data_IF_941365875509
#
_entry.id   IF_941365875509
#
_cell.length_a   1.000
_cell.length_b   1.000
_cell.length_c   1.000
_cell.angle_alpha   90.00
_cell.angle_beta   90.00
_cell.angle_gamma   90.00
#
_symmetry.space_group_name_H-M   'P 1'
#
loop_
_entity.id
_entity.type
_entity.pdbx_description
1 polymer ?
#
# COMPACT_ATOMS: atom_id res chain seq x y z
N UNK A 1 -0.21 33.88 16.93
CA UNK A 1 -1.06 34.47 16.69
C UNK A 1 -2.03 33.76 18.16
N UNK A 2 -3.09 34.74 18.72
CA UNK A 2 -3.78 34.63 19.59
C UNK A 2 -4.70 33.59 19.85
N UNK A 3 -5.07 32.62 20.91
CA UNK A 3 -6.06 31.94 21.01
C UNK A 3 -7.29 32.29 20.14
N UNK A 4 -7.87 33.85 20.11
CA UNK A 4 -8.84 34.39 19.37
C UNK A 4 -8.43 34.63 17.93
N UNK A 5 -7.87 34.73 17.20
CA UNK A 5 -7.23 34.52 16.31
C UNK A 5 -7.15 33.05 15.18
N UNK A 6 -6.57 31.83 16.19
CA UNK A 6 -6.82 30.42 16.02
C UNK A 6 -8.14 30.04 15.72
N UNK A 7 -9.28 30.84 16.32
CA UNK A 7 -10.71 30.30 16.46
C UNK A 7 -11.46 30.91 14.93
N UNK A 8 -11.15 31.58 14.59
CA UNK A 8 -11.33 32.53 12.73
C UNK A 8 -11.01 31.64 11.69
N UNK A 9 -9.69 30.73 11.85
CA UNK A 9 -9.41 30.03 10.74
C UNK A 9 -9.99 28.61 10.59
N UNK A 10 -10.39 27.71 9.53
CA UNK A 10 -11.05 27.06 9.41
C UNK A 10 -9.80 25.79 10.37
N UNK A 11 -10.56 24.51 9.91
CA UNK A 11 -10.02 23.64 11.20
C UNK A 11 -8.51 23.21 9.98
N UNK A 12 -8.47 23.70 8.86
CA UNK A 12 -7.33 23.15 8.50
C UNK A 12 -5.83 23.89 8.19
N UNK A 13 -6.09 24.67 8.05
CA UNK A 13 -5.48 26.14 8.56
C UNK A 13 -4.92 25.87 9.81
N UNK A 14 -6.39 26.20 10.62
CA UNK A 14 -5.74 25.77 12.63
C UNK A 14 -4.29 24.65 12.74
N UNK A 15 -4.59 23.42 12.05
CA UNK A 15 -3.56 22.42 12.05
C UNK A 15 -2.61 22.40 11.57
N UNK A 16 -2.43 23.39 10.22
CA UNK A 16 -0.98 23.70 9.55
C UNK A 16 -0.48 24.62 10.59
N UNK A 17 -0.87 25.63 12.03
CA UNK A 17 -0.40 26.62 12.52
C UNK A 17 0.01 25.69 13.79
N UNK A 18 -0.91 24.70 14.22
CA UNK A 18 -0.57 23.81 15.13
C UNK A 18 0.71 22.57 14.76
N UNK A 19 1.10 22.29 13.39
CA UNK A 19 1.90 21.55 12.98
C UNK A 19 3.10 22.68 12.95
N UNK A 20 3.06 23.60 12.26
CA UNK A 20 4.23 24.77 12.21
C UNK A 20 4.99 25.09 13.81
N UNK A 21 4.24 25.28 14.54
CA UNK A 21 4.37 25.26 15.84
C UNK A 21 5.10 24.17 16.81
N UNK A 22 4.76 23.24 16.33
CA UNK A 22 5.33 22.07 16.71
C UNK A 22 4.78 21.73 18.09
N UNK A 23 2.88 22.15 18.02
CA UNK A 23 2.58 21.58 18.88
C UNK A 23 1.43 20.39 18.90
N UNK A 24 1.15 19.97 17.37
CA UNK A 24 0.64 18.69 17.02
C UNK A 24 1.27 18.44 15.74
N UNK A 25 2.11 16.61 15.33
CA UNK A 25 2.33 16.31 14.54
C UNK A 25 1.83 15.94 13.73
N UNK A 26 0.47 16.71 12.69
CA UNK A 26 -0.44 16.28 11.96
C UNK A 26 0.33 15.38 11.34
N UNK A 27 1.25 15.77 10.18
CA UNK A 27 2.17 15.07 8.91
C UNK A 27 3.27 14.09 9.35
N UNK A 28 2.59 13.29 10.79
CA UNK A 28 3.09 12.17 10.61
C UNK A 28 2.94 11.14 10.42
N UNK A 29 1.76 11.27 10.11
CA UNK A 29 0.91 10.23 9.43
C UNK A 29 0.47 10.56 7.63
N UNK A 30 0.28 9.67 6.82
CA UNK A 30 0.23 10.44 5.33
C UNK A 30 0.37 9.15 4.32
N UNK A 31 -0.04 9.39 3.43
CA UNK A 31 0.67 8.41 2.04
C UNK A 31 1.72 8.46 1.58
N UNK A 32 2.34 7.73 2.76
CA UNK A 32 3.72 8.10 2.59
C UNK A 32 4.26 6.31 2.19
N UNK A 33 3.76 5.35 2.16
CA UNK A 33 3.79 3.99 1.49
C UNK A 33 4.02 4.34 0.00
N UNK A 34 5.27 3.39 -0.60
CA UNK A 34 5.04 3.12 -2.43
C UNK A 34 3.84 2.78 -2.56
N UNK A 35 3.81 2.85 -3.59
CA UNK A 35 2.86 1.75 -4.26
C UNK A 35 3.56 0.76 -4.84
N UNK A 36 5.28 1.00 -5.19
CA UNK A 36 6.01 -0.35 -5.99
C UNK A 36 7.05 0.29 -5.35
N UNK A 37 7.90 -0.83 -5.00
CA UNK A 37 8.87 -0.78 -4.42
C UNK A 37 9.61 -1.83 -5.20
N UNK A 38 9.59 -2.96 -5.53
CA UNK A 38 10.29 -3.98 -6.33
C UNK A 38 11.30 -2.97 -7.74
N UNK A 39 12.10 -3.59 -8.53
CA UNK A 39 12.79 -3.38 -9.37
C UNK A 39 13.70 -1.97 -9.29
N UNK A 40 13.64 -1.82 -8.09
CA UNK A 40 14.86 -0.39 -7.65
C UNK A 40 16.52 -0.41 -7.48
N UNK A 41 16.90 0.57 -7.51
CA UNK A 41 18.08 0.76 -7.50
C UNK A 41 19.23 0.48 -6.25
N UNK A 42 18.04 0.90 -5.28
CA UNK A 42 18.16 0.45 -3.27
C UNK A 42 18.10 -1.07 -3.38
N UNK A 43 17.43 -1.44 -3.94
CA UNK A 43 16.92 -2.99 -3.47
C UNK A 43 17.64 -4.18 -4.45
N UNK A 44 19.17 -3.32 -5.10
CA UNK A 44 19.61 -4.35 -5.99
C UNK A 44 21.27 -4.73 -5.26
N UNK A 45 21.38 -6.06 -4.96
CA UNK A 45 22.40 -6.76 -4.92
C UNK A 45 23.14 -7.34 -5.43
N UNK A 46 22.75 -7.60 -6.84
CA UNK A 46 23.18 -8.23 -7.45
C UNK A 46 24.78 -7.58 -7.72
N UNK A 47 25.71 -8.60 -9.01
CA UNK A 47 27.19 -8.34 -8.65
C UNK A 47 26.96 -7.29 -9.93
N UNK A 48 26.29 -6.86 -10.91
CA UNK A 48 26.80 -6.43 -11.96
C UNK A 48 25.38 -5.33 -12.09
N UNK A 49 25.18 -4.54 -10.60
CA UNK A 49 24.12 -3.45 -10.88
C UNK A 49 22.61 -3.61 -11.88
N UNK A 50 22.22 -4.99 -12.13
CA UNK A 50 20.97 -5.25 -12.61
C UNK A 50 19.70 -5.31 -11.50
N UNK A 51 19.55 -3.62 -11.41
CA UNK A 51 17.78 -3.51 -10.18
C UNK A 51 17.18 -4.26 -10.82
N UNK A 52 16.73 -4.20 -12.11
CA UNK A 52 15.44 -4.08 -12.87
C UNK A 52 15.08 -5.86 -12.81
N UNK A 53 16.16 -7.07 -13.24
CA UNK A 53 15.97 -8.55 -13.29
C UNK A 53 16.13 -8.83 -11.70
N UNK A 54 17.22 -8.07 -10.89
CA UNK A 54 17.63 -9.01 -9.76
C UNK A 54 16.33 -8.66 -8.74
N UNK A 55 15.50 -8.10 -8.57
CA UNK A 55 14.08 -7.60 -7.78
C UNK A 55 12.67 -7.71 -8.76
N UNK A 56 12.65 -8.80 -9.64
CA UNK A 56 10.94 -8.45 -10.31
C UNK A 56 10.30 -8.17 -9.79
N UNK A 57 8.92 -8.17 -10.35
CA UNK A 57 7.83 -8.04 -9.53
C UNK A 57 7.02 -9.28 -8.87
N UNK A 58 7.78 -10.77 -9.57
CA UNK A 58 7.45 -12.09 -9.02
C UNK A 58 7.91 -12.22 -7.70
N UNK A 59 8.90 -11.67 -7.36
CA UNK A 59 9.47 -11.28 -5.89
C UNK A 59 8.85 -10.36 -4.77
N UNK A 60 7.79 -9.74 -5.77
CA UNK A 60 7.76 -8.80 -4.60
C UNK A 60 7.08 -9.00 -3.56
N UNK A 61 5.87 -10.18 -3.67
CA UNK A 61 5.29 -10.46 -2.38
C UNK A 61 6.04 -11.49 -1.62
N UNK A 62 7.10 -12.06 -1.73
CA UNK A 62 8.36 -12.92 -1.31
C UNK A 62 8.71 -12.65 -0.57
N UNK A 63 9.63 -11.77 -0.29
CA UNK A 63 10.77 -10.50 -0.46
C UNK A 63 10.28 -9.92 1.54
N UNK A 64 11.00 -9.57 1.60
CA UNK A 64 11.27 -8.64 3.06
C UNK A 64 11.75 -7.33 2.34
N UNK A 65 11.67 -6.58 2.56
CA UNK A 65 12.26 -4.82 2.00
C UNK A 65 13.29 -4.36 2.59
N UNK A 66 14.69 -3.48 2.49
CA UNK A 66 15.15 -3.40 3.29
C UNK A 66 15.24 -1.74 3.65
N UNK A 67 14.82 -1.01 2.14
CA UNK A 67 15.19 0.15 2.69
C UNK A 67 13.92 1.44 2.55
N UNK A 68 12.65 0.38 2.12
CA UNK A 68 11.34 0.91 1.92
C UNK A 68 10.52 -0.17 2.21
N UNK A 69 9.18 -0.18 1.89
CA UNK A 69 7.66 -0.85 1.74
C UNK A 69 7.22 -0.60 0.90
N UNK A 70 6.13 -1.10 0.69
CA UNK A 70 5.13 -1.13 -0.69
C UNK A 70 4.05 -1.58 -0.51
N UNK A 71 3.01 -1.24 -0.69
CA UNK A 71 1.39 -1.55 -0.21
C UNK A 71 0.35 -0.47 -0.59
N UNK A 72 -0.55 -1.47 -1.57
CA UNK A 72 -1.97 -0.95 -1.84
C UNK A 72 -2.69 0.67 -1.46
N UNK A 73 -2.92 1.19 -1.98
CA UNK A 73 -3.46 2.35 -1.45
C UNK A 73 -2.96 2.94 -0.12
N UNK A 74 -1.90 2.80 0.49
CA UNK A 74 -0.93 2.46 1.58
C UNK A 74 -1.14 3.74 2.44
N UNK A 75 -1.29 3.40 4.00
CA UNK A 75 -0.59 4.18 4.82
C UNK A 75 0.39 4.49 5.99
N UNK A 76 1.12 5.43 5.63
CA UNK A 76 1.96 4.95 7.41
C UNK A 76 2.90 6.09 7.73
N UNK A 77 3.35 6.36 9.04
CA UNK A 77 4.24 7.16 9.37
C UNK A 77 5.30 7.61 8.36
N UNK A 78 5.78 8.92 8.67
CA UNK A 78 6.50 9.62 7.81
C UNK A 78 7.96 8.45 7.92
N UNK A 79 8.39 8.17 8.57
CA UNK A 79 9.70 7.00 8.60
C UNK A 79 9.30 5.57 7.90
N UNK A 80 8.03 5.63 7.76
CA UNK A 80 7.80 4.09 7.06
C UNK A 80 7.73 3.35 8.38
N UNK A 81 7.54 3.48 9.33
CA UNK A 81 7.71 1.89 10.19
C UNK A 81 6.59 0.85 10.67
N UNK A 82 5.34 1.60 10.90
CA UNK A 82 3.69 0.97 10.73
C UNK A 82 3.19 1.03 9.43
N UNK A 83 3.01 0.39 8.79
CA UNK A 83 2.65 0.57 7.37
C UNK A 83 1.10 -0.01 7.23
N UNK A 84 -0.11 0.38 6.64
CA UNK A 84 -1.24 -0.22 6.86
C UNK A 84 -1.70 0.14 5.12
N UNK A 85 -2.03 -1.33 4.58
CA UNK A 85 -2.54 -1.15 3.07
C UNK A 85 -3.42 -2.00 2.79
N UNK A 86 -4.29 -2.26 1.89
CA UNK A 86 -5.12 -3.25 0.98
C UNK A 86 -4.49 -4.44 -0.03
N UNK A 87 -4.93 -5.43 0.91
CA UNK A 87 -4.55 -6.81 -0.44
C UNK A 87 -5.48 -7.33 -0.79
N UNK A 88 -6.31 -7.50 -2.07
CA UNK A 88 -7.42 -8.21 -2.52
C UNK A 88 -7.22 -9.75 -3.18
N UNK A 89 -8.36 -10.40 -3.48
CA UNK A 89 -8.39 -11.14 -4.23
C UNK A 89 -9.66 -11.47 -4.91
N UNK A 90 -9.58 -11.49 -6.48
CA UNK A 90 -10.87 -12.06 -6.89
C UNK A 90 -11.36 -13.51 -7.50
N UNK A 91 -10.77 -13.97 -6.83
CA UNK A 91 -10.72 -15.61 -6.65
C UNK A 91 -10.10 -16.22 -7.97
N UNK A 92 -9.19 -15.26 -9.07
CA UNK A 92 -9.02 -15.58 -10.37
C UNK A 92 -7.68 -15.45 -10.68
N UNK A 93 -7.14 -14.08 -9.69
CA UNK A 93 -5.32 -13.41 -10.12
C UNK A 93 -4.89 -14.76 -9.06
N UNK A 94 -3.39 -15.03 -10.05
CA UNK A 94 -2.99 -16.04 -9.29
C UNK A 94 -2.24 -15.85 -8.07
N UNK A 95 -2.02 -14.36 -7.88
CA UNK A 95 -1.07 -13.61 -6.53
C UNK A 95 -2.64 -12.82 -5.70
N UNK A 96 -2.10 -12.35 -4.72
CA UNK A 96 -2.56 -11.35 -3.97
C UNK A 96 -2.31 -10.39 -4.50
N UNK A 97 -3.36 -9.35 -4.71
CA UNK A 97 -3.30 -8.04 -5.25
C UNK A 97 -2.83 -6.51 -4.28
N UNK A 98 -1.91 -6.88 -3.74
CA UNK A 98 -1.45 -6.22 -2.35
C UNK A 98 -0.56 -4.98 -2.74
N UNK A 99 -0.11 -4.84 -4.14
CA UNK A 99 0.47 -3.66 -4.38
C UNK A 99 0.56 -3.52 -6.47
N UNK A 100 0.80 -2.44 -6.48
CA UNK A 100 0.51 -2.04 -8.22
C UNK A 100 1.61 -3.01 -9.08
N UNK A 101 1.10 -3.07 -10.53
CA UNK A 101 1.85 -3.79 -10.87
C UNK A 101 2.54 -2.89 -12.02
N UNK A 102 3.42 -3.60 -12.98
CA UNK A 102 3.97 -2.55 -13.92
C UNK A 102 4.99 -3.43 -14.65
N UNK A 103 5.83 -2.60 -15.59
CA UNK A 103 6.64 -3.04 -16.26
C UNK A 103 8.01 -2.20 -16.14
N UNK A 104 9.44 -3.11 -15.89
CA UNK A 104 10.43 -2.93 -15.61
C UNK A 104 10.83 -2.11 -16.94
N UNK A 105 12.11 -0.87 -16.96
CA UNK A 105 12.24 -0.26 -17.63
C UNK A 105 12.82 -0.48 -19.56
N UNK A 106 13.30 -2.21 -19.45
CA UNK A 106 13.12 -3.58 -20.50
C UNK A 106 12.24 -3.68 -20.30
N UNK A 107 10.97 -3.68 -19.74
CA UNK A 107 9.96 -4.50 -20.85
C UNK A 107 8.73 -3.40 -21.22
N UNK A 108 8.68 -2.30 -20.85
CA UNK A 108 8.15 -1.73 -21.26
C UNK A 108 8.73 -0.78 -22.85
N UNK A 109 7.42 -0.28 -23.89
CA UNK A 109 8.76 0.39 -24.60
C UNK A 109 8.77 2.04 -24.50
N UNK A 110 8.49 2.51 -23.96
CA UNK A 110 8.62 3.92 -22.94
C UNK A 110 9.43 3.70 -21.72
N UNK A 111 9.67 2.67 -21.11
CA UNK A 111 10.49 2.56 -19.84
C UNK A 111 9.48 2.54 -18.95
N UNK A 112 9.71 2.45 -17.71
CA UNK A 112 9.06 1.81 -16.91
C UNK A 112 7.61 2.59 -16.65
N UNK A 113 6.49 1.52 -16.14
CA UNK A 113 5.10 1.65 -16.63
C UNK A 113 4.05 1.14 -15.86
N UNK A 114 2.95 2.03 -15.11
CA UNK A 114 2.21 1.50 -13.86
C UNK A 114 1.07 1.01 -15.01
N UNK A 115 0.93 -0.82 -15.10
CA UNK A 115 -0.03 -1.16 -15.25
C UNK A 115 -2.00 -1.41 -15.07
N UNK A 116 -2.13 -0.21 -14.17
CA UNK A 116 -3.06 -0.52 -12.93
C UNK A 116 -4.37 0.71 -13.18
N UNK A 117 -5.31 0.59 -12.70
CA UNK A 117 -6.14 1.67 -12.84
C UNK A 117 -6.59 2.61 -11.79
N UNK A 118 -6.08 3.26 -10.64
CA UNK A 118 -5.79 3.97 -9.55
C UNK A 118 -5.71 5.50 -9.46
N UNK A 119 -6.44 6.19 -8.64
CA UNK A 119 -6.53 7.53 -8.62
C UNK A 119 -6.81 8.07 -7.21
N UNK A 120 -5.56 9.14 -7.30
CA UNK A 120 -5.73 9.80 -5.79
C UNK A 120 -6.94 10.70 -6.24
N UNK A 121 -7.56 11.01 -5.16
CA UNK A 121 -8.97 11.65 -5.13
C UNK A 121 -8.82 12.77 -4.18
N UNK A 122 -8.08 12.67 -3.05
CA UNK A 122 -8.52 14.18 -2.27
C UNK A 122 -7.22 13.78 -0.93
N UNK A 123 -6.38 14.62 -0.51
CA UNK A 123 -5.49 14.53 0.40
C UNK A 123 -5.21 16.42 0.91
N UNK A 124 -5.52 16.50 1.76
CA UNK A 124 -5.33 17.78 2.89
C UNK A 124 -3.76 17.83 2.94
N UNK A 125 -3.19 19.06 2.94
CA UNK A 125 -2.11 19.55 3.68
C UNK A 125 -1.38 18.64 5.28
N UNK A 126 -2.44 18.46 5.46
CA UNK A 126 -1.90 17.51 7.17
C UNK A 126 -2.44 16.08 7.19
N UNK A 127 -2.75 15.99 5.67
CA UNK A 127 -3.29 14.48 5.89
C UNK A 127 -4.53 13.97 6.66
N UNK A 128 -4.97 14.89 7.06
CA UNK A 128 -6.34 14.77 8.17
C UNK A 128 -7.25 14.32 7.51
N UNK A 129 -7.28 14.10 6.18
CA UNK A 129 -8.46 13.41 5.40
C UNK A 129 -7.05 13.07 4.29
N UNK A 130 -7.34 11.99 3.70
CA UNK A 130 -7.37 11.38 2.18
C UNK A 130 -8.00 10.87 1.71
N UNK A 131 -8.15 10.19 0.60
CA UNK A 131 -9.22 9.33 -0.26
C UNK A 131 -8.55 8.80 -1.63
N UNK A 132 -8.47 7.51 -2.09
CA UNK A 132 -7.46 7.15 -2.78
C UNK A 132 -8.94 5.78 -3.74
N UNK A 133 -9.02 5.55 -4.92
CA UNK A 133 -9.47 4.58 -5.84
C UNK A 133 -9.07 3.95 -6.29
N UNK A 134 -9.05 2.37 -5.94
CA UNK A 134 -8.02 1.09 -6.73
C UNK A 134 -9.39 0.63 -8.15
N UNK A 135 -8.92 0.46 -9.02
CA UNK A 135 -10.26 -0.22 -9.92
C UNK A 135 -9.64 -1.79 -10.23
N UNK A 136 -10.57 -2.78 -9.51
CA UNK A 136 -9.77 -4.23 -9.56
C UNK A 136 -10.83 -4.68 -10.44
N UNK A 137 -10.48 -5.26 -11.07
CA UNK A 137 -10.88 -6.18 -12.26
C UNK A 137 -11.49 -7.51 -11.91
N UNK A 138 -13.01 -8.05 -11.69
CA UNK A 138 -13.37 -9.36 -11.65
C UNK A 138 -12.98 -10.12 -12.38
N UNK A 139 -12.11 -10.45 -14.00
CA UNK A 139 -11.76 -11.08 -14.61
C UNK A 139 -10.24 -11.31 -13.99
N UNK A 140 -9.44 -12.64 -14.40
CA UNK A 140 -7.91 -12.17 -13.95
C UNK A 140 -7.05 -11.80 -14.47
N UNK A 141 -6.52 -11.16 -13.88
CA UNK A 141 -5.55 -9.62 -14.25
C UNK A 141 -4.64 -10.07 -15.24
N UNK A 142 -4.45 -9.30 -16.71
CA UNK A 142 -3.36 -9.82 -17.68
C UNK A 142 -1.90 -9.72 -17.73
N UNK A 143 -1.36 -9.85 -16.80
CA UNK A 143 0.08 -9.78 -16.34
C UNK A 143 0.80 -10.06 -17.63
N UNK A 144 0.73 -11.33 -17.85
CA UNK A 144 1.95 -11.47 -19.50
C UNK A 144 1.60 -11.51 -20.44
N UNK A 145 0.07 -10.73 -21.30
CA UNK A 145 0.00 -10.39 -22.00
C UNK A 145 0.37 -8.72 -22.00
N UNK A 146 0.29 -7.89 -20.87
CA UNK A 146 0.52 -6.69 -21.09
C UNK A 146 2.25 -6.76 -21.16
N UNK A 147 3.19 -7.65 -20.24
CA UNK A 147 4.49 -8.22 -20.97
C UNK A 147 4.59 -7.52 -22.22
N UNK A 148 4.03 -9.12 -22.77
CA UNK A 148 4.41 -9.77 -24.16
C UNK A 148 4.06 -8.36 -24.91
N UNK A 149 2.76 -7.77 -24.99
CA UNK A 149 2.93 -6.84 -26.26
C UNK A 149 3.77 -5.37 -25.74
N UNK A 150 3.76 -4.92 -24.77
CA UNK A 150 4.72 -3.98 -24.75
C UNK A 150 6.18 -4.08 -24.89
N UNK A 151 6.63 -5.55 -24.88
CA UNK A 151 8.21 -5.36 -25.15
C UNK A 151 7.88 -6.10 -26.72
N UNK A 152 7.18 -5.84 -27.51
CA UNK A 152 7.08 -6.40 -29.11
C UNK A 152 6.85 -5.21 -29.50
N UNK A 153 6.00 -4.16 -29.10
CA UNK A 153 6.10 -2.63 -29.24
C UNK A 153 7.41 -2.19 -29.42
N UNK A 154 7.64 -1.06 -30.58
CA UNK A 154 8.91 -0.25 -31.06
C UNK A 154 8.09 1.05 -29.93
N UNK A 155 9.62 2.20 -29.90
CA UNK A 155 9.15 3.24 -29.41
C UNK A 155 8.66 4.54 -30.07
N UNK A 156 8.04 4.03 -31.34
CA UNK A 156 6.77 4.33 -32.38
C UNK A 156 5.69 4.45 -31.73
N UNK A 157 5.80 3.38 -31.07
CA UNK A 157 3.91 2.68 -30.99
C UNK A 157 3.48 3.59 -30.02
N UNK A 158 2.50 3.36 -29.14
CA UNK A 158 1.56 3.51 -28.31
C UNK A 158 1.93 2.69 -27.18
N UNK A 159 1.96 2.74 -25.92
CA UNK A 159 2.33 1.81 -24.75
C UNK A 159 0.98 0.78 -25.13
N UNK A 160 0.63 -0.46 -24.36
CA UNK A 160 -0.42 -1.09 -24.48
C UNK A 160 -0.86 -1.03 -22.98
N UNK A 161 -1.82 -0.33 -23.13
CA UNK A 161 -2.50 -0.23 -21.39
C UNK A 161 -3.42 -1.28 -20.83
N UNK A 162 -3.95 -1.51 -19.47
CA UNK A 162 -5.17 -1.90 -19.01
C UNK A 162 -6.12 -1.84 -20.07
N UNK A 163 -6.41 -0.79 -19.96
CA UNK A 163 -7.83 -1.04 -20.81
C UNK A 163 -8.14 -1.22 -22.32
N UNK A 164 -6.77 -1.35 -22.57
CA UNK A 164 -6.51 -1.86 -24.20
C UNK A 164 -7.30 -3.61 -24.28
N UNK A 165 -6.67 -4.30 -23.16
CA UNK A 165 -7.17 -5.84 -22.97
C UNK A 165 -8.57 -6.04 -22.94
N UNK A 166 -9.46 -5.11 -22.96
CA UNK A 166 -10.58 -5.44 -22.95
C UNK A 166 -11.18 -5.56 -21.68
N UNK A 167 -10.49 -5.76 -20.54
CA UNK A 167 -10.76 -6.29 -19.30
C UNK A 167 -12.11 -5.60 -18.96
N UNK A 168 -12.14 -3.51 -18.97
CA UNK A 168 -12.71 -3.47 -18.48
C UNK A 168 -14.41 -2.94 -19.26
N UNK A 169 -14.64 -3.73 -20.56
CA UNK A 169 -15.53 -3.07 -21.66
C UNK A 169 -17.06 -3.62 -21.14
N UNK A 170 -16.75 -4.27 -20.28
CA UNK A 170 -18.17 -5.57 -19.26
C UNK A 170 -18.09 -4.92 -18.09
N UNK A 171 -17.93 -3.33 -17.57
CA UNK A 171 -17.93 -3.19 -16.71
C UNK A 171 -18.06 -4.17 -15.23
N UNK A 172 -17.24 -5.09 -15.76
CA UNK A 172 -16.88 -6.14 -14.41
C UNK A 172 -15.96 -5.84 -13.80
N UNK A 173 -15.68 -4.83 -12.94
CA UNK A 173 -14.67 -4.34 -11.87
C UNK A 173 -15.31 -4.69 -10.36
N UNK A 174 -14.41 -4.19 -9.28
CA UNK A 174 -14.57 -3.54 -8.50
C UNK A 174 -14.12 -1.97 -7.91
N UNK A 175 -14.39 -1.61 -8.10
CA UNK A 175 -14.44 0.05 -7.03
C UNK A 175 -13.95 -0.15 -5.36
N UNK A 176 -12.61 0.09 -5.45
CA UNK A 176 -11.79 -0.13 -4.20
C UNK A 176 -11.58 1.28 -3.24
N UNK A 177 -12.26 1.88 -3.08
CA UNK A 177 -12.14 3.13 -1.81
C UNK A 177 -11.35 3.09 -0.65
N UNK A 178 -10.39 3.60 -0.73
CA UNK A 178 -9.80 4.02 0.69
C UNK A 178 -9.79 5.21 1.13
N UNK A 179 -10.38 5.47 2.04
CA UNK A 179 -10.40 6.57 3.26
C UNK A 179 -9.79 6.45 4.44
N UNK A 180 -9.07 7.68 4.85
CA UNK A 180 -8.00 7.80 5.92
C UNK A 180 -8.32 9.25 6.79
N UNK A 181 -9.47 8.86 7.89
CA UNK A 181 -9.59 10.37 8.79
C UNK A 181 -8.80 10.41 9.87
N UNK A 182 -8.46 11.72 10.11
CA UNK A 182 -7.74 11.69 11.53
C UNK A 182 -8.54 12.52 12.39
N UNK A 183 -9.00 12.34 13.90
CA UNK A 183 -9.16 12.88 14.95
C UNK A 183 -8.63 13.28 15.72
N UNK A 184 -7.21 12.80 15.88
CA UNK A 184 -5.53 13.85 16.12
C UNK A 184 -4.95 13.23 15.36
N UNK A 185 -3.55 13.57 15.54
CA UNK A 185 -2.62 13.39 14.58
C UNK A 185 -2.07 11.94 15.07
N UNK A 186 -2.40 10.88 15.69
CA UNK A 186 -2.44 9.58 16.05
C UNK A 186 -3.31 8.64 15.93
N UNK A 187 -4.29 9.27 15.86
CA UNK A 187 -6.04 8.30 16.14
C UNK A 187 -6.29 8.85 14.57
N UNK A 188 -6.60 7.87 14.06
CA UNK A 188 -6.61 7.77 12.46
C UNK A 188 -7.69 6.37 12.39
N UNK A 189 -9.10 6.64 11.56
CA UNK A 189 -9.88 6.15 11.25
C UNK A 189 -9.76 5.46 9.48
N UNK A 190 -9.74 4.48 9.62
CA UNK A 190 -9.52 3.75 7.90
C UNK A 190 -11.21 2.86 7.68
N UNK A 191 -11.75 3.72 6.48
CA UNK A 191 -12.70 3.03 6.00
C UNK A 191 -12.08 2.73 4.64
N UNK A 192 -12.89 1.41 4.30
CA UNK A 192 -12.49 0.79 3.25
C UNK A 192 -13.67 0.30 2.56
N UNK A 193 -14.13 0.71 1.42
CA UNK A 193 -15.43 0.21 0.85
C UNK A 193 -15.32 -0.16 -0.77
N UNK A 194 -16.00 -1.63 -0.48
CA UNK A 194 -15.89 -2.02 -1.96
C UNK A 194 -17.01 -2.17 -2.46
N UNK A 195 -17.15 -1.61 -3.79
CA UNK A 195 -18.44 -1.25 -4.66
C UNK A 195 -18.35 -2.36 -5.97
N UNK A 196 -19.03 -3.55 -6.27
CA UNK A 196 -19.38 -3.98 -7.39
C UNK A 196 -19.97 -3.25 -8.87
N UNK A 197 -18.92 -3.32 -9.61
CA UNK A 197 -19.58 -2.29 -10.63
C UNK A 197 -20.26 -3.11 -12.17
N UNK A 198 -19.89 -4.38 -11.59
CA UNK A 198 -20.73 -5.50 -12.24
C UNK A 198 -22.53 -5.68 -12.57
N UNK A 199 -22.63 -6.58 -13.39
CA UNK A 199 -23.91 -6.72 -13.67
C UNK A 199 -24.28 -7.89 -12.42
N UNK A 200 -23.64 -8.39 -12.08
CA UNK A 200 -23.36 -9.91 -11.74
C UNK A 200 -23.12 -9.95 -10.13
N UNK A 201 -23.52 -10.67 -9.08
CA UNK A 201 -22.85 -10.82 -7.87
C UNK A 201 -21.47 -11.48 -8.22
N UNK A 202 -20.46 -11.07 -7.85
CA UNK A 202 -19.16 -11.19 -7.75
C UNK A 202 -18.04 -11.48 -7.01
N UNK A 203 -17.10 -12.18 -6.06
CA UNK A 203 -16.65 -12.78 -4.69
C UNK A 203 -15.18 -11.79 -4.85
N UNK A 204 -15.04 -11.15 -3.96
CA UNK A 204 -13.89 -10.52 -3.56
C UNK A 204 -13.36 -10.39 -1.92
N UNK A 205 -12.00 -10.84 -1.90
CA UNK A 205 -11.58 -11.34 -0.61
C UNK A 205 -11.06 -9.72 -0.54
N UNK A 206 -11.21 -9.56 0.68
CA UNK A 206 -10.41 -7.82 1.18
C UNK A 206 -9.43 -8.68 2.43
N UNK A 207 -8.33 -7.95 2.31
CA UNK A 207 -7.44 -8.62 3.52
C UNK A 207 -6.90 -6.86 3.84
N UNK A 208 -7.26 -5.90 4.56
CA UNK A 208 -6.57 -4.72 5.42
C UNK A 208 -5.35 -5.67 5.88
N UNK A 209 -4.20 -5.07 6.00
CA UNK A 209 -3.13 -5.67 6.86
C UNK A 209 -2.41 -4.07 7.23
N UNK A 210 -1.69 -4.76 8.34
CA UNK A 210 -1.18 -3.98 9.46
C UNK A 210 0.27 -4.71 9.60
N UNK A 211 1.46 -3.61 9.19
CA UNK A 211 2.46 -4.82 9.68
C UNK A 211 3.70 -3.38 10.14
N UNK A 212 4.84 -4.06 10.55
CA UNK A 212 5.96 -3.05 10.39
C UNK A 212 7.33 -3.41 9.74
N UNK A 213 7.60 -2.13 8.87
CA UNK A 213 8.87 -2.48 8.01
C UNK A 213 10.13 -3.46 8.62
N UNK A 214 10.22 -3.94 7.55
CA UNK A 214 11.38 -5.26 8.41
C UNK A 214 12.70 -4.89 8.28
N UNK A 215 13.20 -4.10 9.48
CA UNK A 215 14.46 -3.39 9.98
C UNK A 215 15.79 -4.89 10.48
N UNK A 216 14.77 -5.82 11.31
CA UNK A 216 15.38 -6.36 12.32
C UNK A 216 16.39 -7.50 11.42
N UNK A 217 15.60 -8.04 10.27
CA UNK A 217 16.18 -8.91 9.52
C UNK A 217 17.81 -9.17 9.50
N UNK A 218 18.38 -7.52 8.81
CA UNK A 218 19.76 -7.38 7.96
C UNK A 218 20.77 -7.15 8.94
N UNK A 219 20.24 -7.54 10.70
CA UNK A 219 21.50 -7.97 11.32
C UNK A 219 22.17 -6.59 12.04
N UNK A 220 20.64 -5.70 11.93
CA UNK A 220 21.30 -4.45 12.76
C UNK A 220 22.85 -3.45 13.48
N UNK A 221 23.14 -3.46 11.86
CA UNK A 221 24.52 -2.66 12.02
C UNK A 221 24.30 -1.55 11.01
N UNK A 222 22.68 -0.47 11.07
CA UNK A 222 22.73 0.48 10.47
C UNK A 222 21.66 1.27 11.09
N UNK A 223 21.72 2.70 11.09
CA UNK A 223 20.49 3.56 11.89
C UNK A 223 19.45 3.49 11.29
N UNK A 224 18.35 3.04 12.42
CA UNK A 224 17.23 3.00 12.35
C UNK A 224 16.84 1.47 12.66
N UNK A 225 17.91 0.47 12.80
CA UNK A 225 17.45 -0.70 13.70
C UNK A 225 17.31 -1.10 14.97
N UNK A 226 16.03 -1.16 14.82
CA UNK A 226 15.38 -1.20 16.82
C UNK A 226 15.26 -2.33 16.75
N UNK A 227 15.08 -3.17 18.13
CA UNK A 227 14.10 -4.60 18.65
C UNK A 227 13.06 -4.91 17.55
N UNK A 228 12.70 -5.80 16.91
CA UNK A 228 11.58 -6.59 16.29
C UNK A 228 10.79 -5.69 16.83
N UNK A 229 9.69 -5.06 16.24
CA UNK A 229 8.38 -4.67 17.18
C UNK A 229 7.56 -5.87 17.07
N UNK A 230 6.52 -5.82 18.05
CA UNK A 230 5.40 -6.83 18.00
C UNK A 230 4.08 -6.56 17.52
N UNK A 231 3.44 -7.37 16.74
CA UNK A 231 1.76 -7.16 17.21
C UNK A 231 1.25 -8.53 17.41
N UNK A 232 0.46 -7.82 18.84
CA UNK A 232 -0.84 -8.97 19.60
C UNK A 232 -2.16 -8.72 19.42
N UNK A 233 -2.82 -9.68 19.10
CA UNK A 233 -4.27 -9.83 19.53
C UNK A 233 -4.12 -9.96 21.13
N UNK A 234 -4.91 -9.38 21.55
CA UNK A 234 -5.03 -8.66 22.87
C UNK A 234 -6.96 -9.30 23.29
N UNK A 235 -7.72 -8.94 22.13
CA UNK A 235 -9.00 -9.07 22.46
C UNK A 235 -9.44 -9.82 20.95
N UNK A 236 -10.78 -10.04 20.73
CA UNK A 236 -11.42 -10.32 19.26
C UNK A 236 -11.18 -8.87 18.56
N UNK A 237 -10.90 -8.55 17.78
CA UNK A 237 -10.51 -7.95 16.99
C UNK A 237 -9.80 -6.53 17.19
N UNK A 238 -8.91 -6.76 18.43
CA UNK A 238 -8.29 -5.81 18.90
C UNK A 238 -6.43 -6.16 19.12
N UNK A 239 -5.76 -5.36 18.45
CA UNK A 239 -4.32 -5.42 18.14
C UNK A 239 -3.45 -4.91 18.91
N UNK A 240 -2.36 -4.78 19.63
CA UNK A 240 -1.82 -3.58 19.99
C UNK A 240 -0.39 -4.00 19.81
N UNK A 241 0.25 -2.72 19.23
CA UNK A 241 1.36 -2.51 18.48
C UNK A 241 2.61 -2.25 19.68
N UNK A 242 3.76 -2.43 19.24
CA UNK A 242 4.92 -1.63 19.80
C UNK A 242 6.08 -1.45 18.86
N UNK A 243 6.29 -0.51 18.88
CA UNK A 243 7.78 -0.22 18.24
C UNK A 243 8.84 1.08 19.03
N UNK A 244 10.21 0.55 19.56
CA UNK A 244 11.00 1.29 20.30
C UNK A 244 11.07 3.02 20.38
N UNK A 245 10.85 3.45 19.11
CA UNK A 245 10.64 4.73 18.52
C UNK A 245 9.80 5.46 18.60
N UNK A 246 8.38 4.65 18.09
CA UNK A 246 7.15 5.27 17.48
C UNK A 246 5.97 4.87 18.91
N UNK A 247 6.34 4.16 19.41
CA UNK A 247 5.10 4.23 20.97
C UNK A 247 4.54 2.71 20.59
N UNK A 248 3.57 2.71 20.90
CA UNK A 248 2.38 2.14 20.98
C UNK A 248 1.07 2.32 20.51
N UNK A 249 0.63 1.75 19.47
CA UNK A 249 -0.47 1.57 18.59
C UNK A 249 -1.70 0.46 18.85
N UNK A 250 -2.62 1.32 19.12
CA UNK A 250 -4.22 -0.19 18.96
C UNK A 250 -4.73 0.14 17.77
N UNK A 251 -4.97 -1.17 17.09
CA UNK A 251 -5.39 -1.68 15.83
C UNK A 251 -6.62 -1.78 16.25
N UNK A 252 -8.04 -1.07 16.34
CA UNK A 252 -9.43 -1.90 16.26
C UNK A 252 -10.00 -2.23 15.21
N UNK A 253 -10.37 -3.53 15.21
CA UNK A 253 -10.97 -3.85 14.09
C UNK A 253 -12.38 -4.19 13.90
N UNK A 254 -13.43 -2.94 13.21
CA UNK A 254 -15.17 -3.10 13.06
C UNK A 254 -15.56 -4.63 12.66
N UNK A 255 -16.95 -4.50 12.50
CA UNK A 255 -17.91 -6.14 12.08
C UNK A 255 -16.99 -5.45 10.61
N UNK A 256 -17.17 -7.05 9.99
CA UNK A 256 -17.12 -6.79 8.24
C UNK A 256 -18.51 -6.67 7.69
N UNK A 257 -19.10 -6.68 6.56
CA UNK A 257 -20.34 -6.62 5.70
C UNK A 257 -21.40 -7.25 6.22
N UNK A 258 -20.99 -8.56 6.61
CA UNK A 258 -21.92 -10.03 7.16
C UNK A 258 -22.21 -9.43 8.74
N UNK A 259 -21.75 -8.79 9.53
CA UNK A 259 -21.64 -8.35 10.88
C UNK A 259 -20.68 -8.84 11.51
N UNK A 260 -20.03 -9.59 11.16
CA UNK A 260 -18.81 -10.33 11.62
C UNK A 260 -17.84 -9.88 11.83
N UNK A 261 -16.79 -10.35 12.84
CA UNK A 261 -15.74 -9.63 12.89
C UNK A 261 -14.57 -10.77 11.84
N UNK A 262 -13.92 -10.46 11.05
CA UNK A 262 -12.73 -10.85 10.40
C UNK A 262 -11.69 -11.38 10.80
N UNK A 263 -11.55 -12.93 10.57
CA UNK A 263 -10.24 -13.22 11.16
C UNK A 263 -8.92 -12.99 11.24
N UNK A 264 -7.95 -12.74 12.25
CA UNK A 264 -6.89 -12.32 12.12
C UNK A 264 -5.48 -13.11 11.72
N UNK A 265 -4.55 -13.19 10.85
CA UNK A 265 -3.94 -13.99 10.47
C UNK A 265 -2.90 -12.86 10.52
N UNK A 266 -1.36 -14.02 11.48
CA UNK A 266 -0.12 -12.94 11.54
C UNK A 266 0.79 -13.51 10.77
N UNK A 267 1.29 -12.70 10.32
CA UNK A 267 2.95 -13.45 9.50
C UNK A 267 3.92 -12.44 9.67
N UNK A 268 4.87 -13.21 10.05
CA UNK A 268 6.09 -12.54 10.83
C UNK A 268 6.98 -11.96 9.80
N UNK A 269 6.65 -11.31 8.43
CA UNK A 269 6.71 -10.36 7.71
C UNK A 269 8.37 -10.65 7.29
N UNK A 270 8.48 -12.06 7.07
CA UNK A 270 9.79 -12.92 6.65
C UNK A 270 9.82 -13.22 4.99
N UNK A 271 11.18 -13.39 4.60
CA UNK A 271 11.09 -13.76 3.36
C UNK A 271 10.75 -14.69 3.41
N UNK A 272 10.25 -15.40 1.75
CA UNK A 272 10.19 -17.13 1.57
C UNK A 272 11.20 -17.74 0.92
N UNK A 273 12.08 -17.62 1.77
CA UNK A 273 13.52 -18.47 1.10
C UNK A 273 13.45 -19.50 0.70
N UNK A 274 12.57 -20.41 0.88
CA UNK A 274 12.39 -21.76 -0.06
C UNK A 274 11.98 -21.32 -1.69
N UNK A 275 10.95 -20.51 -1.53
CA UNK A 275 10.07 -20.10 -2.66
C UNK A 275 10.55 -19.34 -3.61
N UNK A 276 12.12 -18.42 -2.92
CA UNK A 276 12.41 -17.85 -3.93
C UNK A 276 14.13 -18.27 -4.23
N UNK A 277 15.01 -19.55 -3.97
CA UNK A 277 15.66 -20.21 -3.68
C UNK A 277 15.59 -21.66 -3.89
N UNK A 278 14.99 -22.05 -3.43
CA UNK A 278 14.52 -23.24 -3.72
C UNK A 278 14.63 -24.21 -1.92
#
# INVERSE_FOLDING_TARGET
>A
MSALELSSLDPESRRLEEDARREKNWKRWGPYLSERQWGTVREDYSANGDAWNYFPFEHSALRAYRWGEDGLLGFTDRECRLCFAIALWNTKDPILKERLFGLSGPQGNHGEDVKEAYFYLASTPTHSYCSALYKYPQGRFPYEWLREENRRRSRLEREFELADTGIFDQGRYFDVLAEYAKDSPDDIWIRVTVSNRGPEPARVHVLPTLWFRNTWVWGCRHEGCWRKPYLKQTAPGEVTTDHPSLGAFHFSIGAGPDGARPELLFTENESNLPRLFG
#
